data_IF_250999887235
#
_entry.id   IF_250999887235
#
_cell.length_a   1.000
_cell.length_b   1.000
_cell.length_c   1.000
_cell.angle_alpha   90.00
_cell.angle_beta   90.00
_cell.angle_gamma   90.00
#
_symmetry.space_group_name_H-M   'P 1'
#
loop_
_entity.id
_entity.type
_entity.pdbx_description
1 polymer ?
#
# COMPACT_ATOMS: atom_id res chain seq x y z
N UNK A 1 -20.23 -8.60 13.26
CA UNK A 1 -19.80 -8.35 11.96
C UNK A 1 -20.94 -7.96 11.50
N UNK A 2 -21.04 -6.28 11.34
CA UNK A 2 -21.99 -5.61 10.42
C UNK A 2 -21.76 -4.89 9.37
N UNK A 3 -20.67 -5.15 9.07
CA UNK A 3 -19.84 -4.90 7.98
C UNK A 3 -20.59 -4.92 6.69
N UNK A 4 -20.56 -3.48 5.96
CA UNK A 4 -21.44 -3.67 4.63
C UNK A 4 -20.55 -3.91 3.09
N UNK A 5 -20.49 -4.67 2.54
CA UNK A 5 -19.89 -5.22 1.61
C UNK A 5 -20.35 -4.73 0.24
N UNK A 6 -19.30 -3.90 0.19
CA UNK A 6 -19.23 -2.84 -1.30
C UNK A 6 -19.40 -3.68 -2.68
N UNK A 7 -20.05 -3.51 -3.47
CA UNK A 7 -20.22 -4.20 -4.72
C UNK A 7 -18.65 -4.22 -5.55
N UNK A 8 -18.25 -5.20 -5.86
CA UNK A 8 -16.76 -4.81 -6.64
C UNK A 8 -16.96 -5.82 -8.16
N UNK A 9 -16.84 -5.03 -9.11
CA UNK A 9 -17.21 -5.62 -10.59
C UNK A 9 -15.68 -7.16 -10.77
N UNK A 10 -15.97 -7.87 -11.28
CA UNK A 10 -14.71 -8.96 -11.63
C UNK A 10 -13.90 -8.41 -12.37
N UNK A 11 -12.39 -8.81 -12.49
CA UNK A 11 -11.28 -8.19 -13.13
C UNK A 11 -11.15 -6.50 -13.23
N UNK A 12 -11.68 -5.91 -11.89
CA UNK A 12 -11.65 -4.02 -11.80
C UNK A 12 -10.24 -3.89 -11.21
N UNK A 13 -8.82 -4.49 -11.34
CA UNK A 13 -7.87 -3.88 -10.58
C UNK A 13 -7.45 -2.05 -10.37
N UNK A 14 -8.19 -1.37 -11.68
CA UNK A 14 -8.12 0.00 -11.66
C UNK A 14 -9.38 0.73 -10.76
N UNK A 15 -10.13 -0.42 -10.39
CA UNK A 15 -11.76 0.21 -9.25
C UNK A 15 -11.04 -0.02 -7.95
N UNK A 16 -9.96 -1.01 -7.42
CA UNK A 16 -9.45 -1.19 -6.57
C UNK A 16 -8.76 -0.36 -5.77
N UNK A 17 -8.81 0.44 -4.38
CA UNK A 17 -7.64 1.39 -4.09
C UNK A 17 -6.35 0.81 -3.67
N UNK A 18 -6.41 -0.70 -3.71
CA UNK A 18 -5.26 -1.37 -3.30
C UNK A 18 -4.43 -1.32 -4.49
N UNK A 19 -4.89 -1.78 -5.69
CA UNK A 19 -4.40 -2.29 -6.88
C UNK A 19 -3.92 -1.09 -7.59
N UNK A 20 -4.88 -0.13 -8.00
CA UNK A 20 -4.41 1.08 -8.35
C UNK A 20 -3.38 1.98 -7.57
N UNK A 21 -3.20 2.41 -6.91
CA UNK A 21 -2.78 3.43 -5.94
C UNK A 21 -1.81 2.37 -5.26
N UNK A 22 -1.91 1.83 -4.18
CA UNK A 22 -0.92 1.13 -3.06
C UNK A 22 0.34 0.76 -3.81
N UNK A 23 -0.40 -1.13 -4.79
CA UNK A 23 0.54 -1.70 -4.49
C UNK A 23 1.89 -1.42 -5.74
N UNK A 24 1.63 -0.14 -6.72
CA UNK A 24 2.43 0.45 -7.60
C UNK A 24 3.60 1.25 -6.87
N UNK A 25 3.33 2.10 -5.46
CA UNK A 25 4.42 2.65 -4.95
C UNK A 25 5.38 1.50 -4.07
N UNK A 26 4.48 0.16 -3.91
CA UNK A 26 5.54 -1.19 -2.98
C UNK A 26 6.24 -1.35 -3.90
N UNK A 27 5.19 -1.79 -4.86
CA UNK A 27 6.71 -2.54 -5.95
C UNK A 27 7.44 -1.79 -6.36
N UNK A 28 7.56 -0.33 -6.25
CA UNK A 28 8.61 0.50 -6.49
C UNK A 28 9.58 0.22 -5.64
N UNK A 29 9.24 0.81 -4.52
CA UNK A 29 10.36 0.90 -2.80
C UNK A 29 10.86 -0.22 -2.59
N UNK A 30 10.02 -1.67 -3.45
CA UNK A 30 10.71 -3.15 -2.79
C UNK A 30 11.83 -3.45 -4.16
N UNK A 31 11.60 -2.90 -5.35
CA UNK A 31 12.14 -3.24 -6.59
C UNK A 31 13.42 -3.81 -6.87
N UNK A 32 14.09 -4.59 -7.15
CA UNK A 32 15.45 -5.24 -6.83
C UNK A 32 15.55 -5.24 -5.56
N UNK A 33 15.21 -5.34 -4.71
CA UNK A 33 15.72 -6.34 -3.27
C UNK A 33 15.15 -7.28 -3.29
N UNK A 34 16.59 -7.97 -2.42
CA UNK A 34 16.42 -9.26 -1.79
C UNK A 34 16.51 -9.56 -0.92
N UNK A 35 15.34 -10.75 -0.29
CA UNK A 35 15.38 -10.39 0.93
C UNK A 35 15.91 -11.95 1.48
N UNK A 36 17.02 -12.54 2.10
CA UNK A 36 17.95 -14.31 2.91
C UNK A 36 16.73 -14.59 3.81
N UNK A 37 15.74 -13.52 4.26
CA UNK A 37 15.20 -14.24 5.60
C UNK A 37 13.89 -13.53 5.82
N UNK A 38 12.50 -14.12 6.25
CA UNK A 38 11.47 -13.73 6.53
C UNK A 38 11.01 -12.79 6.88
N UNK A 39 12.12 -12.19 8.15
CA UNK A 39 12.31 -11.24 9.34
C UNK A 39 12.59 -9.87 8.14
N UNK A 40 13.54 -10.03 7.31
CA UNK A 40 13.99 -8.91 5.93
C UNK A 40 12.60 -8.48 5.70
N UNK A 41 12.10 -9.41 4.83
CA UNK A 41 10.88 -9.28 4.10
C UNK A 41 9.99 -8.56 4.71
N UNK A 42 9.68 -8.89 5.61
CA UNK A 42 8.08 -8.05 6.69
C UNK A 42 9.27 -7.15 7.59
N UNK A 43 9.92 -6.70 7.58
CA UNK A 43 10.18 -5.19 8.05
C UNK A 43 10.86 -4.52 6.89
N UNK A 44 11.00 -5.09 5.37
CA UNK A 44 10.76 -3.40 4.73
C UNK A 44 9.37 -3.57 4.02
N UNK A 45 8.23 -4.81 4.14
CA UNK A 45 7.06 -4.38 4.31
C UNK A 45 6.56 -3.18 5.03
N UNK A 46 6.51 -3.27 6.28
CA UNK A 46 6.42 -3.00 7.98
C UNK A 46 7.42 -1.11 7.36
N UNK A 47 8.19 -1.17 6.85
CA UNK A 47 8.93 0.34 6.66
C UNK A 47 7.95 0.87 5.56
N UNK A 48 7.78 0.42 4.29
CA UNK A 48 7.06 1.00 3.04
C UNK A 48 5.89 1.47 3.80
N UNK A 49 5.44 0.49 4.45
CA UNK A 49 3.76 0.85 5.31
C UNK A 49 4.15 2.51 6.04
N UNK A 50 5.16 2.73 6.73
CA UNK A 50 5.59 3.67 7.61
C UNK A 50 5.33 4.94 6.63
N UNK A 51 6.05 4.83 5.67
CA UNK A 51 6.34 5.75 4.36
C UNK A 51 4.88 6.23 3.91
N UNK A 52 4.49 5.38 3.49
CA UNK A 52 2.97 5.66 3.05
C UNK A 52 1.86 6.39 3.92
N UNK A 53 1.87 6.03 5.73
CA UNK A 53 1.73 7.09 6.13
C UNK A 53 2.07 8.21 6.74
N UNK A 54 3.20 8.66 6.37
CA UNK A 54 4.04 9.91 6.95
C UNK A 54 2.97 10.66 5.71
N UNK A 55 3.45 10.52 3.99
CA UNK A 55 3.10 11.07 3.26
C UNK A 55 2.15 11.17 2.53
N UNK A 56 0.46 10.20 3.39
CA UNK A 56 -0.53 10.31 3.43
C UNK A 56 -0.57 11.96 4.83
N UNK A 57 -0.32 11.58 5.55
CA UNK A 57 -0.26 12.75 6.74
C UNK A 57 0.30 14.15 6.19
N UNK A 58 1.51 14.36 5.52
CA UNK A 58 1.80 15.24 5.26
C UNK A 58 1.30 16.18 3.99
N UNK A 59 0.62 15.56 3.15
CA UNK A 59 -0.13 15.77 2.01
C UNK A 59 -1.84 16.12 2.67
N UNK A 60 -2.28 15.85 3.63
CA UNK A 60 -3.24 16.24 4.61
C UNK A 60 -2.89 17.53 5.39
N UNK A 61 -2.08 18.12 5.68
CA UNK A 61 -1.47 18.90 6.24
C UNK A 61 -0.90 19.93 5.01
N UNK A 62 -0.64 20.07 4.17
CA UNK A 62 -0.51 20.82 2.70
C UNK A 62 -1.73 21.46 2.35
N UNK A 63 -3.20 20.92 2.63
CA UNK A 63 -3.86 21.41 2.26
C UNK A 63 -4.73 22.64 2.97
N UNK A 64 -4.03 22.80 4.96
CA UNK A 64 -4.88 23.90 5.17
C UNK A 64 -3.62 25.06 4.95
#
# INVERSE_FOLDING_TARGET
>A
MGWEVLPHPSYSPDLAPSDYHLFGFVKDQLHGQRFETFSNSQNAGRNVHKEVAIMWKNKERSVD
#
